data_IF_266626458377
#
_entry.id   IF_266626458377
#
_cell.length_a   1.000
_cell.length_b   1.000
_cell.length_c   1.000
_cell.angle_alpha   90.00
_cell.angle_beta   90.00
_cell.angle_gamma   90.00
#
_symmetry.space_group_name_H-M   'P 1'
#
loop_
_entity.id
_entity.type
_entity.pdbx_description
1 polymer ?
#
# COMPACT_ATOMS: atom_id res chain seq x y z
N UNK A 1 8.35 -15.18 11.38
CA UNK A 1 7.31 -14.69 10.39
C UNK A 1 6.47 -13.44 11.23
N UNK A 2 5.61 -14.48 12.21
CA UNK A 2 5.00 -13.54 13.21
C UNK A 2 5.41 -12.53 14.13
N UNK A 3 6.65 -13.77 15.10
CA UNK A 3 7.46 -13.24 16.14
C UNK A 3 8.35 -12.08 15.62
N UNK A 4 8.24 -11.80 14.29
CA UNK A 4 9.14 -10.55 13.37
C UNK A 4 8.18 -9.56 12.76
N UNK A 5 7.23 -9.28 12.73
CA UNK A 5 5.75 -8.60 13.02
C UNK A 5 5.38 -8.22 14.37
N UNK A 6 4.68 -9.08 14.94
CA UNK A 6 4.88 -8.54 16.79
C UNK A 6 6.10 -7.96 17.08
N UNK A 7 6.83 -8.11 17.34
CA UNK A 7 8.38 -7.33 17.63
C UNK A 7 8.08 -5.86 16.91
N UNK A 8 8.03 -6.16 15.54
CA UNK A 8 8.41 -4.64 14.97
C UNK A 8 7.03 -4.08 15.07
N UNK A 9 6.00 -4.44 15.77
CA UNK A 9 4.92 -3.70 16.08
C UNK A 9 5.03 -2.91 17.74
N UNK A 10 5.31 -3.77 18.75
CA UNK A 10 5.98 -3.58 20.01
C UNK A 10 6.58 -2.45 20.11
N UNK A 11 8.17 -2.66 19.15
CA UNK A 11 9.52 -2.08 20.04
C UNK A 11 9.39 -0.70 18.47
N UNK A 12 8.89 -1.12 16.94
CA UNK A 12 9.17 -0.10 15.86
C UNK A 12 9.88 -0.92 15.41
N UNK A 13 10.39 -1.01 13.89
CA UNK A 13 11.38 -1.84 12.90
C UNK A 13 12.64 -1.13 13.67
N UNK A 14 13.06 -0.24 13.74
CA UNK A 14 14.51 0.74 14.26
C UNK A 14 14.75 -0.09 15.48
N UNK A 15 14.18 -0.65 15.69
CA UNK A 15 14.86 -1.22 17.45
C UNK A 15 14.41 -2.41 17.24
N UNK A 16 14.30 -3.81 15.95
CA UNK A 16 13.74 -4.64 15.65
C UNK A 16 15.20 -5.39 15.65
N UNK A 17 16.17 -6.57 16.14
CA UNK A 17 16.95 -7.28 15.47
C UNK A 17 16.38 -9.09 15.34
N UNK A 18 17.78 -9.59 15.06
CA UNK A 18 17.32 -10.78 14.48
C UNK A 18 17.50 -11.63 15.98
N UNK A 19 18.46 -11.44 16.88
CA UNK A 19 18.65 -11.64 17.75
C UNK A 19 17.03 -11.60 18.55
N UNK A 20 16.61 -10.44 19.09
CA UNK A 20 14.94 -10.13 19.78
C UNK A 20 14.10 -11.27 18.81
N UNK A 21 14.34 -11.55 17.73
CA UNK A 21 13.19 -12.50 16.80
C UNK A 21 13.89 -13.69 16.86
N UNK A 22 14.68 -14.21 17.20
CA UNK A 22 15.22 -15.40 17.33
C UNK A 22 15.01 -15.85 19.00
N UNK A 23 15.29 -14.84 19.70
CA UNK A 23 14.73 -15.54 21.11
C UNK A 23 12.77 -15.24 21.31
N UNK A 24 12.36 -14.17 20.48
CA UNK A 24 11.11 -14.62 20.39
C UNK A 24 10.27 -15.45 19.85
N UNK A 25 10.93 -16.13 18.87
CA UNK A 25 10.53 -17.54 17.98
C UNK A 25 11.21 -18.87 18.46
N UNK A 26 12.09 -18.75 19.83
CA UNK A 26 12.37 -20.25 19.77
C UNK A 26 13.66 -20.47 18.98
N UNK A 27 13.61 -19.90 18.27
CA UNK A 27 15.06 -20.63 16.86
C UNK A 27 16.57 -19.71 17.16
N UNK A 28 17.38 -20.86 16.84
CA UNK A 28 19.04 -20.41 16.49
C UNK A 28 19.26 -19.62 15.78
N UNK A 29 19.79 -18.54 16.01
CA UNK A 29 19.97 -17.46 14.97
C UNK A 29 20.33 -17.40 13.94
N UNK A 30 21.70 -18.71 13.74
CA UNK A 30 21.94 -18.84 12.52
C UNK A 30 20.73 -19.77 11.70
N UNK A 31 19.53 -19.73 11.84
CA UNK A 31 19.19 -20.89 11.08
C UNK A 31 18.03 -19.59 10.70
N UNK A 32 18.08 -18.40 11.19
CA UNK A 32 17.32 -17.34 10.49
C UNK A 32 18.17 -16.50 9.73
N UNK A 33 19.62 -16.05 9.66
CA UNK A 33 20.69 -15.96 9.13
C UNK A 33 20.59 -16.81 8.00
N UNK A 34 20.66 -17.91 7.69
CA UNK A 34 20.89 -19.06 6.69
C UNK A 34 19.50 -18.70 5.74
N UNK A 35 18.39 -17.94 5.95
CA UNK A 35 17.31 -17.94 4.99
C UNK A 35 17.09 -16.37 5.17
N UNK A 36 17.21 -15.42 5.59
CA UNK A 36 16.86 -13.79 5.82
C UNK A 36 19.07 -13.42 6.01
N UNK A 37 19.67 -12.96 4.73
CA UNK A 37 20.96 -12.24 5.52
C UNK A 37 20.39 -11.01 6.28
N UNK A 38 19.50 -10.32 5.92
CA UNK A 38 19.36 -9.07 6.54
C UNK A 38 17.91 -8.59 7.73
N UNK A 39 18.30 -7.85 8.30
CA UNK A 39 17.10 -7.64 9.25
C UNK A 39 15.78 -7.62 8.23
N UNK A 40 16.05 -6.12 7.10
CA UNK A 40 15.26 -6.02 6.44
C UNK A 40 14.41 -7.02 5.20
N UNK A 41 15.55 -7.90 4.80
CA UNK A 41 14.41 -9.14 4.06
C UNK A 41 13.80 -9.97 4.97
N UNK A 42 13.98 -10.56 6.18
CA UNK A 42 13.06 -10.90 7.60
C UNK A 42 11.66 -10.60 7.63
N UNK A 43 11.82 -9.12 7.87
CA UNK A 43 11.01 -7.82 7.69
C UNK A 43 9.81 -7.85 6.63
N UNK A 44 10.43 -7.79 5.60
CA UNK A 44 9.59 -7.69 3.84
C UNK A 44 8.69 -9.09 4.30
N UNK A 45 9.69 -10.32 4.05
CA UNK A 45 9.02 -11.83 3.89
C UNK A 45 8.03 -12.05 5.02
N UNK A 46 8.27 -11.20 6.27
CA UNK A 46 7.28 -11.34 7.32
C UNK A 46 6.38 -10.50 7.04
N UNK A 47 5.86 -9.43 6.34
CA UNK A 47 4.61 -8.80 5.72
C UNK A 47 4.59 -9.21 4.53
N UNK A 48 5.14 -9.81 3.63
CA UNK A 48 4.64 -10.67 2.44
C UNK A 48 3.57 -11.75 2.95
N UNK A 49 3.36 -11.87 4.11
CA UNK A 49 3.04 -13.28 4.36
C UNK A 49 1.57 -12.66 5.35
N UNK A 50 1.63 -11.58 5.45
CA UNK A 50 0.92 -11.09 5.86
C UNK A 50 -0.61 -10.29 5.13
N UNK A 51 -1.48 -11.07 5.05
CA UNK A 51 -2.39 -10.86 3.37
C UNK A 51 -3.30 -9.99 4.43
N UNK A 52 -2.82 -8.69 3.70
CA UNK A 52 -3.41 -7.30 4.07
C UNK A 52 -5.32 -7.96 4.13
N UNK A 53 -6.25 -7.32 4.86
CA UNK A 53 -7.72 -7.11 4.40
C UNK A 53 -8.32 -6.61 3.62
N UNK A 54 -7.78 -6.26 2.51
CA UNK A 54 -7.75 -5.32 1.30
C UNK A 54 -8.81 -5.73 0.69
N UNK A 55 -10.59 -5.99 0.48
CA UNK A 55 -11.11 -6.40 -0.53
C UNK A 55 -10.85 -6.07 -1.56
N UNK A 56 -10.67 -7.06 -2.64
CA UNK A 56 -10.67 -6.23 -4.34
C UNK A 56 -11.67 -5.66 -4.63
N UNK A 57 -11.62 -5.29 -6.04
CA UNK A 57 -12.72 -3.75 -6.54
C UNK A 57 -14.49 -4.61 -6.63
N UNK A 58 -14.83 -4.10 -6.76
CA UNK A 58 -16.47 -4.51 -6.35
C UNK A 58 -16.54 -4.14 -8.19
N UNK A 59 -17.63 -4.78 -9.03
CA UNK A 59 -17.63 -4.36 -10.19
C UNK A 59 -19.45 -4.08 -10.45
N UNK A 60 -19.61 -2.92 -9.53
CA UNK A 60 -21.08 -2.47 -9.69
C UNK A 60 -21.65 -1.50 -10.58
N UNK A 61 -20.92 -1.09 -11.44
CA UNK A 61 -21.41 -0.21 -12.73
C UNK A 61 -21.02 0.51 -12.84
N UNK A 62 -20.59 1.46 -11.80
CA UNK A 62 -19.76 2.69 -10.93
C UNK A 62 -18.72 2.66 -10.40
N UNK A 63 -17.46 2.83 -11.51
CA UNK A 63 -16.28 3.00 -11.34
C UNK A 63 -15.49 4.32 -9.78
N UNK A 64 -16.71 5.35 -10.16
CA UNK A 64 -16.12 5.82 -8.52
C UNK A 64 -16.70 5.30 -7.39
N UNK A 65 -17.78 4.59 -7.52
CA UNK A 65 -18.16 4.01 -5.76
C UNK A 65 -17.20 3.04 -5.79
N UNK A 66 -16.80 2.21 -7.01
CA UNK A 66 -15.61 1.42 -6.83
C UNK A 66 -14.24 0.95 -6.55
N UNK A 67 -13.94 2.56 -7.08
CA UNK A 67 -12.67 3.08 -6.03
C UNK A 67 -12.70 3.47 -4.82
N UNK A 68 -13.79 4.25 -4.53
CA UNK A 68 -14.03 4.60 -3.30
C UNK A 68 -14.12 4.20 -2.20
N UNK A 69 -14.88 2.48 -2.15
CA UNK A 69 -15.05 1.85 -1.18
C UNK A 69 -13.48 0.86 -1.52
N UNK A 70 -12.63 0.86 -2.31
CA UNK A 70 -11.30 0.04 -1.83
C UNK A 70 -10.42 0.59 -1.88
N UNK A 71 -10.74 2.24 -1.88
CA UNK A 71 -9.63 3.26 -1.34
C UNK A 71 -9.81 3.58 0.28
N UNK A 72 -11.14 3.76 0.63
CA UNK A 72 -12.01 4.00 1.67
C UNK A 72 -11.14 2.27 2.90
N UNK A 73 -11.31 1.29 2.37
CA UNK A 73 -10.59 0.24 2.92
C UNK A 73 -9.33 0.14 3.23
N UNK A 74 -8.48 0.69 2.10
CA UNK A 74 -7.11 0.90 2.18
C UNK A 74 -7.10 1.88 3.49
N UNK A 75 -7.58 3.30 3.29
CA UNK A 75 -7.65 3.96 4.67
C UNK A 75 -7.73 3.81 5.94
N UNK A 76 -8.68 2.74 6.12
CA UNK A 76 -8.82 2.05 6.93
C UNK A 76 -8.22 1.02 7.70
N UNK A 77 -7.15 0.22 6.57
CA UNK A 77 -6.41 -0.38 7.03
C UNK A 77 -4.82 0.19 7.43
N UNK A 78 -4.88 1.53 6.84
CA UNK A 78 -3.90 1.86 7.32
C UNK A 78 -3.64 3.15 8.62
N UNK A 79 -5.13 3.13 8.99
CA UNK A 79 -5.23 3.68 10.69
C UNK A 79 -5.29 2.62 12.11
N UNK A 80 -5.12 1.12 11.43
CA UNK A 80 -5.05 0.44 12.58
C UNK A 80 -3.68 -0.14 12.46
N UNK A 81 -3.59 0.10 13.67
CA UNK A 81 -2.49 -1.01 14.38
C UNK A 81 -2.20 -2.20 13.48
N UNK A 82 -1.31 -2.93 13.32
CA UNK A 82 0.07 -2.10 12.76
C UNK A 82 0.02 -1.50 11.83
N UNK A 83 -0.79 -1.57 10.63
CA UNK A 83 -0.66 -1.46 9.27
C UNK A 83 0.27 0.22 8.93
N UNK A 84 -0.30 1.04 9.43
CA UNK A 84 -0.19 2.13 9.16
C UNK A 84 1.43 2.32 9.68
N UNK A 85 2.04 2.24 10.93
CA UNK A 85 3.80 2.06 10.95
C UNK A 85 4.82 1.52 10.49
N UNK A 86 4.30 0.22 10.23
CA UNK A 86 4.92 -0.64 9.11
C UNK A 86 5.00 -0.50 8.22
N UNK A 87 3.88 0.32 7.42
CA UNK A 87 4.01 0.70 5.94
C UNK A 87 4.71 1.82 5.74
N UNK A 88 5.26 2.65 6.76
CA UNK A 88 5.45 3.69 6.96
C UNK A 88 7.11 3.13 7.00
N UNK A 89 7.31 2.59 8.12
CA UNK A 89 8.68 1.88 8.64
C UNK A 89 9.38 1.28 6.97
N UNK A 90 8.32 0.00 6.17
CA UNK A 90 9.04 -0.18 4.75
C UNK A 90 9.33 0.51 4.26
N UNK A 91 8.18 1.82 3.82
CA UNK A 91 9.13 2.27 2.64
C UNK A 91 10.28 3.45 3.08
N UNK A 92 10.77 3.51 4.45
CA UNK A 92 11.85 4.12 4.75
C UNK A 92 12.96 3.30 4.17
N UNK A 93 12.86 2.01 4.29
CA UNK A 93 13.83 1.11 4.34
C UNK A 93 14.24 1.14 3.11
N UNK A 94 13.02 0.73 1.98
CA UNK A 94 13.85 0.83 0.29
C UNK A 94 14.20 1.54 -0.09
N UNK A 95 14.17 2.62 0.64
CA UNK A 95 15.43 3.82 -0.03
C UNK A 95 16.81 3.79 0.34
N UNK A 96 17.08 2.71 1.14
CA UNK A 96 18.51 2.41 1.81
C UNK A 96 18.72 0.72 1.50
N UNK A 97 18.12 0.16 1.32
CA UNK A 97 18.47 -1.35 0.72
C UNK A 97 18.33 -1.87 -1.05
N UNK A 98 18.64 -1.73 -1.95
CA UNK A 98 18.07 -1.43 -3.41
C UNK A 98 17.53 -3.23 -3.81
N UNK A 99 18.00 -4.10 -2.68
CA UNK A 99 17.28 -5.50 -2.70
C UNK A 99 16.12 -5.93 -1.98
N UNK A 100 16.07 -5.22 -1.22
CA UNK A 100 14.48 -5.19 -0.58
C UNK A 100 13.54 -4.36 -1.43
N UNK A 101 14.00 -2.91 -1.70
CA UNK A 101 13.31 -2.48 -3.23
C UNK A 101 12.93 -2.86 -3.86
N UNK A 102 13.78 -3.62 -4.28
CA UNK A 102 13.18 -4.50 -6.04
C UNK A 102 12.61 -5.40 -5.72
N UNK A 103 12.47 -6.22 -4.28
CA UNK A 103 11.58 -7.30 -4.01
C UNK A 103 9.97 -6.70 -3.98
N UNK A 104 10.06 -5.76 -2.73
CA UNK A 104 8.57 -5.15 -2.28
C UNK A 104 7.88 -4.74 -3.84
N UNK A 105 8.94 -3.64 -4.90
CA UNK A 105 8.23 -3.35 -5.58
C UNK A 105 7.34 -4.04 -6.50
N UNK A 106 8.35 -5.36 -6.98
CA UNK A 106 8.09 -6.77 -7.32
C UNK A 106 6.74 -7.73 -6.79
N UNK A 107 6.80 -7.84 -5.50
CA UNK A 107 5.52 -8.64 -4.57
C UNK A 107 4.52 -7.94 -4.18
N UNK A 108 4.97 -6.44 -3.76
CA UNK A 108 3.58 -5.69 -3.21
C UNK A 108 3.20 -4.71 -3.57
N UNK A 109 3.89 -3.75 -4.23
CA UNK A 109 3.56 -2.64 -4.84
C UNK A 109 3.15 -2.82 -6.34
N UNK A 110 3.72 -3.59 -6.98
CA UNK A 110 3.34 -3.80 -8.59
C UNK A 110 2.19 -4.64 -8.59
N UNK A 111 1.99 -5.61 -7.93
CA UNK A 111 0.35 -6.41 -7.88
C UNK A 111 -0.73 -5.55 -7.74
N UNK A 112 -0.90 -4.92 -6.27
CA UNK A 112 -1.36 -3.56 -6.37
C UNK A 112 -2.17 -2.83 -7.31
N UNK A 113 -0.61 -2.23 -8.37
CA UNK A 113 -0.96 -1.46 -9.21
C UNK A 113 -2.03 -1.64 -10.08
N UNK A 114 -1.29 -3.34 -10.43
CA UNK A 114 -2.17 -3.98 -11.78
C UNK A 114 -3.89 -4.30 -11.63
N UNK A 115 -3.54 -4.46 -10.22
CA UNK A 115 -5.45 -4.89 -9.51
C UNK A 115 -6.02 -3.33 -9.90
N UNK A 116 -5.81 -2.57 -9.41
CA UNK A 116 -6.04 -1.06 -9.96
C UNK A 116 -6.33 -0.56 -11.40
N UNK A 117 -5.39 -0.85 -12.01
CA UNK A 117 -5.27 -0.75 -13.75
C UNK A 117 -6.02 -1.80 -14.19
N UNK A 118 -6.17 -2.76 -14.23
CA UNK A 118 -7.19 -3.92 -14.53
C UNK A 118 -8.83 -3.20 -14.07
N UNK A 119 -9.14 -2.67 -12.85
CA UNK A 119 -10.75 -2.42 -13.19
C UNK A 119 -10.56 -1.08 -13.93
N UNK A 120 -9.68 -0.10 -13.71
CA UNK A 120 -9.76 0.68 -14.69
C UNK A 120 -10.36 0.59 -15.68
N UNK A 121 -9.24 -0.36 -16.92
CA UNK A 121 -9.74 -1.16 -17.87
C UNK A 121 -10.84 -1.90 -18.25
N UNK A 122 -11.26 -2.13 -17.03
CA UNK A 122 -12.58 -3.33 -17.11
C UNK A 122 -13.92 -1.95 -17.58
N UNK A 123 -13.64 -0.79 -16.44
CA UNK A 123 -14.58 0.06 -16.47
C UNK A 123 -14.75 1.22 -18.09
N UNK A 124 -13.21 1.18 -18.43
CA UNK A 124 -12.99 1.91 -19.94
C UNK A 124 -13.93 1.22 -20.72
N UNK A 125 -13.96 -0.20 -20.98
CA UNK A 125 -14.47 -1.17 -21.39
C UNK A 125 -16.11 -1.30 -21.35
N UNK A 126 -16.25 -0.51 -20.27
CA UNK A 126 -17.64 -0.62 -19.95
C UNK A 126 -18.30 1.33 -20.02
N UNK A 127 -17.07 1.94 -20.76
CA UNK A 127 -17.62 3.05 -21.45
C UNK A 127 -17.74 4.18 -20.15
N UNK A 128 -17.53 3.84 -18.84
CA UNK A 128 -17.44 4.29 -17.95
C UNK A 128 -16.20 5.63 -17.59
N UNK A 129 -15.09 5.43 -18.10
CA UNK A 129 -13.98 6.32 -18.47
C UNK A 129 -13.55 6.44 -19.73
N UNK A 130 -12.58 7.60 -20.07
CA UNK A 130 -12.43 7.89 -21.46
C UNK A 130 -11.51 7.11 -21.93
N UNK A 131 -11.71 7.02 -23.61
CA UNK A 131 -10.62 5.89 -24.20
C UNK A 131 -9.29 6.16 -24.21
N UNK A 132 -8.85 7.45 -23.95
CA UNK A 132 -7.98 7.99 -23.81
C UNK A 132 -7.23 8.30 -22.89
N UNK A 133 -7.86 7.95 -21.49
CA UNK A 133 -7.12 7.92 -20.69
C UNK A 133 -6.06 7.07 -19.76
N UNK A 134 -4.70 7.03 -19.74
CA UNK A 134 -3.86 7.02 -19.45
C UNK A 134 -3.71 6.46 -18.29
N UNK A 135 -3.94 4.93 -17.82
CA UNK A 135 -4.40 4.32 -16.86
C UNK A 135 -3.13 4.09 -15.76
N UNK A 136 -2.11 4.18 -16.20
CA UNK A 136 -0.68 4.12 -14.94
C UNK A 136 -0.54 5.23 -14.37
N UNK A 137 -0.72 6.47 -15.42
CA UNK A 137 -1.03 7.58 -14.34
C UNK A 137 -2.18 8.26 -13.83
N UNK A 138 -2.98 6.86 -14.05
CA UNK A 138 -4.55 7.27 -13.32
C UNK A 138 -4.31 6.64 -11.80
N UNK A 139 -3.74 5.92 -11.89
CA UNK A 139 -3.08 4.35 -11.04
C UNK A 139 -2.64 5.45 -10.14
N UNK A 140 -1.28 6.30 -10.54
CA UNK A 140 -0.12 6.77 -9.66
C UNK A 140 -0.77 8.18 -9.47
N UNK A 141 -2.05 8.68 -9.84
CA UNK A 141 -2.45 9.73 -9.34
C UNK A 141 -3.48 9.08 -8.48
N UNK A 142 -3.85 8.19 -7.82
CA UNK A 142 -4.88 7.86 -6.93
C UNK A 142 -3.86 7.48 -5.65
N UNK A 143 -2.80 7.02 -5.95
CA UNK A 143 -2.04 6.39 -4.89
C UNK A 143 -1.24 7.15 -4.31
N UNK A 144 -0.68 8.62 -5.18
CA UNK A 144 0.15 9.53 -4.86
C UNK A 144 -0.04 10.25 -3.21
N UNK A 145 -1.43 10.46 -3.61
CA UNK A 145 -2.12 11.47 -2.40
C UNK A 145 -2.44 11.43 -1.20
N UNK A 146 -2.84 9.68 -1.24
CA UNK A 146 -2.84 8.85 -0.03
C UNK A 146 -1.52 8.67 0.57
N UNK A 147 -0.33 8.57 -0.46
CA UNK A 147 1.21 8.03 0.28
C UNK A 147 1.70 9.99 0.47
N UNK A 148 1.67 10.52 -0.20
CA UNK A 148 2.19 12.03 0.30
C UNK A 148 1.59 12.39 1.40
N UNK A 149 0.64 12.11 2.01
CA UNK A 149 -0.04 12.44 2.96
C UNK A 149 0.40 11.30 4.09
N UNK A 150 0.74 10.36 4.40
CA UNK A 150 0.88 9.16 4.96
C UNK A 150 2.43 9.54 5.28
N UNK A 151 3.55 9.86 4.35
CA UNK A 151 4.97 9.82 4.32
C UNK A 151 5.39 10.84 4.41
N UNK A 152 4.96 11.88 4.14
CA UNK A 152 5.46 13.12 3.56
C UNK A 152 4.68 14.74 4.52
N UNK A 153 3.41 14.80 4.24
CA UNK A 153 2.87 16.31 5.02
C UNK A 153 2.75 15.60 6.79
N UNK A 154 2.32 14.32 6.95
CA UNK A 154 2.34 13.31 7.75
C UNK A 154 0.46 14.38 8.18
N UNK A 155 -0.38 14.87 7.57
CA UNK A 155 -1.65 15.08 7.15
C UNK A 155 -1.93 13.37 7.44
N UNK A 156 -3.61 13.54 8.27
CA UNK A 156 -4.26 12.43 8.35
C UNK A 156 -5.05 11.67 6.54
N UNK A 157 -4.81 10.44 6.40
CA UNK A 157 -5.47 10.21 5.17
C UNK A 157 -6.89 9.70 6.03
N UNK A 158 -7.71 10.72 5.60
CA UNK A 158 -9.39 10.03 5.56
C UNK A 158 -9.67 9.84 4.67
N UNK A 159 -11.29 9.54 5.03
CA UNK A 159 -12.50 9.14 3.63
C UNK A 159 -12.86 10.57 3.32
N UNK A 160 -12.63 11.72 3.65
CA UNK A 160 -13.13 12.83 2.90
C UNK A 160 -12.12 13.00 2.07
N UNK A 161 -10.84 12.78 2.60
CA UNK A 161 -9.53 13.21 1.44
C UNK A 161 -9.89 12.21 0.37
N UNK A 162 -10.00 11.36 0.61
CA UNK A 162 -10.44 10.32 -1.08
C UNK A 162 -11.64 10.40 -1.75
N UNK A 163 -12.60 10.87 -0.95
CA UNK A 163 -13.78 11.73 -1.85
C UNK A 163 -13.26 12.97 -2.55
N UNK A 164 -12.59 13.71 -1.83
CA UNK A 164 -12.19 14.79 -2.55
C UNK A 164 -10.82 14.99 -3.90
N UNK A 165 -10.38 13.50 -3.62
CA UNK A 165 -9.20 13.35 -4.48
C UNK A 165 -10.03 12.34 -5.93
N UNK A 166 -10.87 11.56 -5.59
CA UNK A 166 -11.92 10.93 -6.98
C UNK A 166 -12.44 12.06 -7.43
N UNK A 167 -13.66 13.11 -6.50
CA UNK A 167 -13.88 13.97 -7.43
C UNK A 167 -13.71 15.03 -8.03
N UNK A 168 -12.28 15.60 -7.83
CA UNK A 168 -11.24 16.17 -8.35
C UNK A 168 -10.99 15.28 -9.73
N UNK A 169 -10.21 13.86 -9.97
CA UNK A 169 -9.70 13.79 -10.61
C UNK A 169 -11.32 13.23 -11.41
N UNK A 170 -12.32 13.38 -11.47
CA UNK A 170 -13.28 12.17 -12.08
C UNK A 170 -14.30 13.46 -12.94
N UNK A 171 -14.88 14.88 -11.84
CA UNK A 171 -15.08 15.76 -11.92
C UNK A 171 -14.32 17.00 -12.61
N UNK A 172 -13.36 16.61 -13.23
CA UNK A 172 -12.31 17.70 -13.58
C UNK A 172 -11.89 19.22 -12.88
N UNK A 173 -10.28 19.15 -13.27
CA UNK A 173 -10.46 20.76 -12.75
C UNK A 173 -10.61 22.01 -13.00
N UNK A 174 -11.20 21.97 -14.42
CA UNK A 174 -11.18 22.72 -15.38
C UNK A 174 -12.60 23.67 -14.75
N UNK A 175 -12.46 24.76 -15.39
CA UNK A 175 -13.74 25.53 -15.11
C UNK A 175 -14.90 24.58 -15.80
N UNK A 176 -15.85 24.18 -15.61
CA UNK A 176 -16.86 23.62 -15.90
C UNK A 176 -17.11 24.90 -17.08
N UNK A 177 -17.85 25.14 -18.20
CA UNK A 177 -18.11 25.96 -19.76
C UNK A 177 -19.48 26.36 -18.93
N UNK A 178 -19.95 27.51 -19.05
CA UNK A 178 -21.38 27.94 -18.82
C UNK A 178 -21.93 27.01 -19.43
N UNK A 179 -23.18 26.57 -18.65
CA UNK A 179 -24.35 26.04 -19.63
C UNK A 179 -25.17 27.03 -20.65
#
# INVERSE_FOLDING_TARGET
MRATVDLAQEQGYAKLSIEAVAARAGVGKHTIYRRWPSKAMLFRDSLLTLRPPVPDFPDTGDIVADLRRRMHATVDLMAVEPWGPLFRALVGEIQHDPEVAASLAERFFRPQAERTVARLRQAREQGQIAEDLDLDLAQAILAGPVYYRLLISGEPVTHDHVDRLLHTLFAGMAPRPPA
#
